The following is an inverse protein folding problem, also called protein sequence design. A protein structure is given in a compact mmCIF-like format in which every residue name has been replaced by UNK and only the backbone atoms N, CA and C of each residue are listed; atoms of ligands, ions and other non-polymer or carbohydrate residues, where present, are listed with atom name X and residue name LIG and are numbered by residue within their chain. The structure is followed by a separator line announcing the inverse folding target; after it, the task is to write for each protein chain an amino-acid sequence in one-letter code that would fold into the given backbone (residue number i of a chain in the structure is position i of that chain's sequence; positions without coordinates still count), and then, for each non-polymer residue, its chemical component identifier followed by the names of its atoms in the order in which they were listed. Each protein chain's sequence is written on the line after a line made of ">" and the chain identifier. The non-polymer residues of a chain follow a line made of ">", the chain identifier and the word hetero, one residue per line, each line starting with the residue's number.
data_IF_865947217241
#
_entry.id   IF_865947217241
#
_cell.length_a   1.000
_cell.length_b   1.000
_cell.length_c   1.000
_cell.angle_alpha   90.00
_cell.angle_beta   90.00
_cell.angle_gamma   90.00
#
_symmetry.space_group_name_H-M   'P 1'
#
loop_
_entity.id
_entity.type
_entity.pdbx_description
1 polymer ?
#
# COMPACT_ATOMS: atom_id res chain seq x y z
N UNK A 1 22.85 -35.10 -16.02
CA UNK A 1 23.66 -34.31 -15.71
C UNK A 1 22.57 -32.81 -14.96
N UNK A 2 22.39 -32.85 -13.97
CA UNK A 2 21.69 -31.92 -12.69
C UNK A 2 23.15 -30.62 -12.95
N UNK A 3 22.91 -29.62 -13.41
CA UNK A 3 23.80 -28.70 -13.41
C UNK A 3 23.72 -28.07 -12.16
N UNK A 4 24.37 -28.31 -10.83
CA UNK A 4 24.61 -27.58 -9.64
C UNK A 4 24.78 -26.32 -9.86
N UNK A 5 23.82 -25.21 -10.26
CA UNK A 5 24.32 -23.78 -9.90
C UNK A 5 24.83 -23.63 -9.07
N UNK A 6 26.24 -23.20 -8.59
CA UNK A 6 27.11 -22.71 -7.85
C UNK A 6 26.58 -21.37 -7.00
N UNK A 7 25.74 -20.65 -6.38
CA UNK A 7 25.19 -20.04 -5.69
C UNK A 7 25.98 -19.10 -5.28
N UNK A 8 27.52 -18.98 -4.67
CA UNK A 8 28.80 -18.13 -4.15
C UNK A 8 29.01 -17.34 -5.56
N UNK A 9 27.97 -15.85 -5.57
CA UNK A 9 28.17 -14.67 -6.03
C UNK A 9 26.73 -13.97 -5.80
N UNK A 10 25.19 -14.44 -5.72
CA UNK A 10 24.76 -13.60 -5.39
C UNK A 10 24.33 -12.82 -4.54
N UNK A 11 24.87 -11.38 -4.72
CA UNK A 11 24.17 -10.16 -4.33
C UNK A 11 23.67 -9.31 -4.59
N UNK A 12 22.65 -9.60 -3.90
CA UNK A 12 21.12 -9.22 -4.46
C UNK A 12 19.92 -8.97 -3.45
N UNK A 13 20.23 -8.91 -2.18
CA UNK A 13 19.28 -8.91 -0.68
C UNK A 13 19.40 -7.99 0.09
N UNK A 14 19.89 -6.80 -0.02
CA UNK A 14 19.91 -5.22 0.65
C UNK A 14 18.69 -5.14 1.38
N UNK A 15 17.52 -5.04 0.06
CA UNK A 15 16.50 -4.74 0.48
C UNK A 15 15.31 -5.41 0.62
N UNK A 16 15.51 -6.62 0.00
CA UNK A 16 14.39 -7.46 0.09
C UNK A 16 14.91 -8.64 -0.29
N UNK A 17 13.94 -9.86 0.13
CA UNK A 17 14.36 -11.20 0.13
C UNK A 17 13.19 -12.17 -0.34
N UNK A 18 13.33 -12.98 -0.85
CA UNK A 18 12.38 -13.90 -1.88
C UNK A 18 11.40 -14.03 -0.44
N UNK A 19 9.75 -14.12 -1.02
CA UNK A 19 8.54 -14.25 -0.09
C UNK A 19 7.96 -13.15 0.60
N UNK A 20 9.15 -11.93 0.68
CA UNK A 20 8.47 -10.79 0.89
C UNK A 20 7.06 -9.78 0.34
N UNK A 21 6.51 -9.54 0.93
CA UNK A 21 5.29 -8.77 0.31
C UNK A 21 5.48 -7.67 -0.27
N UNK A 22 5.81 -6.97 -1.19
CA UNK A 22 6.06 -5.36 -1.85
C UNK A 22 4.76 -5.32 -2.63
N UNK A 23 4.56 -3.70 -2.92
CA UNK A 23 4.24 -3.41 -4.02
C UNK A 23 4.14 -2.97 -5.56
N UNK A 24 3.90 -3.39 -6.35
CA UNK A 24 4.78 -3.04 -7.44
C UNK A 24 3.69 -2.48 -8.62
N UNK A 25 4.41 -1.59 -9.55
CA UNK A 25 3.41 -1.30 -10.48
C UNK A 25 3.48 -2.31 -11.54
N UNK A 26 2.00 -2.37 -11.75
CA UNK A 26 1.41 -2.95 -13.21
C UNK A 26 1.39 -1.76 -14.51
N UNK A 27 2.15 -2.18 -15.38
CA UNK A 27 2.63 -1.28 -16.53
C UNK A 27 1.51 -0.81 -17.22
N UNK A 28 0.81 -1.96 -17.52
CA UNK A 28 -0.69 -1.83 -18.52
C UNK A 28 -1.60 -0.63 -17.64
N UNK A 29 -1.53 -0.55 -16.71
CA UNK A 29 -2.92 0.16 -15.67
C UNK A 29 -2.25 1.54 -15.10
N UNK A 30 -0.60 1.37 -14.99
CA UNK A 30 -0.07 2.19 -14.25
C UNK A 30 -0.22 2.60 -13.01
N UNK A 31 -0.88 1.35 -12.06
CA UNK A 31 -0.78 1.75 -10.65
C UNK A 31 -0.31 0.47 -9.67
N UNK A 32 -0.19 0.65 -8.48
CA UNK A 32 0.71 0.14 -7.73
C UNK A 32 -0.86 -1.26 -6.90
N UNK A 33 0.17 -2.50 -7.02
CA UNK A 33 -0.72 -3.48 -6.43
C UNK A 33 0.51 -4.60 -5.88
N UNK A 34 -0.31 -5.26 -5.30
CA UNK A 34 0.70 -5.97 -4.19
C UNK A 34 0.65 -7.55 -5.23
N UNK A 35 1.99 -7.57 -4.40
CA UNK A 35 2.72 -8.35 -4.82
C UNK A 35 3.80 -9.46 -3.92
N UNK A 36 4.15 -10.84 -4.32
CA UNK A 36 5.26 -11.74 -3.53
C UNK A 36 6.21 -11.79 -4.67
N UNK A 37 7.53 -11.23 -3.97
CA UNK A 37 9.21 -11.84 -4.62
C UNK A 37 9.34 -13.34 -4.69
N UNK A 38 9.38 -14.11 -5.73
CA UNK A 38 9.62 -15.06 -6.40
C UNK A 38 11.24 -15.43 -6.59
N UNK A 39 11.73 -14.47 -7.32
CA UNK A 39 13.08 -14.36 -7.48
C UNK A 39 13.72 -13.49 -7.83
N UNK A 40 15.09 -13.21 -7.17
CA UNK A 40 15.77 -12.26 -7.20
C UNK A 40 17.13 -12.46 -8.25
N UNK A 41 17.79 -11.93 -8.57
CA UNK A 41 18.66 -11.91 -9.29
C UNK A 41 19.80 -10.59 -9.88
N UNK A 42 20.67 -10.50 -9.71
CA UNK A 42 21.70 -9.36 -10.86
C UNK A 42 21.67 -9.31 -12.03
N UNK A 43 21.15 -7.68 -12.46
CA UNK A 43 20.96 -7.37 -13.64
C UNK A 43 22.61 -7.60 -14.45
N UNK A 44 22.50 -8.10 -15.56
CA UNK A 44 23.34 -9.36 -16.24
C UNK A 44 25.06 -8.12 -16.47
N UNK A 45 25.23 -7.49 -15.31
CA UNK A 45 26.29 -6.47 -15.87
C UNK A 45 26.82 -6.24 -14.68
N UNK A 46 26.52 -6.51 -13.41
CA UNK A 46 27.51 -5.97 -12.51
C UNK A 46 28.51 -7.04 -12.37
N UNK A 47 30.15 -6.76 -12.16
CA UNK A 47 30.99 -6.94 -11.59
C UNK A 47 31.23 -6.32 -10.25
N UNK A 48 30.74 -5.56 -9.65
CA UNK A 48 30.51 -4.63 -8.72
C UNK A 48 30.58 -5.61 -7.15
N UNK A 49 31.24 -5.74 -6.19
CA UNK A 49 30.53 -6.67 -5.09
C UNK A 49 29.41 -5.38 -4.08
N UNK A 50 29.20 -4.31 -4.39
CA UNK A 50 28.82 -3.39 -3.23
C UNK A 50 27.03 -3.31 -3.91
N UNK A 51 26.83 -2.79 -5.09
CA UNK A 51 26.05 -1.94 -5.75
C UNK A 51 25.43 -2.36 -7.01
N UNK A 52 24.83 -3.65 -6.73
CA UNK A 52 24.65 -4.40 -7.96
C UNK A 52 22.99 -3.85 -7.94
N UNK A 53 22.72 -3.04 -9.39
CA UNK A 53 20.96 -3.33 -9.60
C UNK A 53 20.43 -4.54 -9.78
N UNK A 54 19.19 -4.46 -9.33
CA UNK A 54 19.22 -6.09 -9.08
C UNK A 54 17.44 -5.80 -9.63
N UNK A 55 17.16 -7.42 -10.19
CA UNK A 55 15.65 -7.62 -11.28
C UNK A 55 15.17 -8.38 -9.77
N UNK A 56 13.98 -8.14 -9.83
CA UNK A 56 13.04 -8.52 -8.77
C UNK A 56 11.60 -9.20 -9.90
N UNK A 57 11.72 -10.49 -9.34
CA UNK A 57 10.88 -11.28 -10.13
C UNK A 57 9.66 -11.44 -9.50
N UNK A 58 8.49 -10.81 -9.49
CA UNK A 58 7.48 -10.88 -8.79
C UNK A 58 5.88 -11.95 -9.16
N UNK A 59 5.27 -12.18 -8.18
CA UNK A 59 4.24 -12.54 -8.78
C UNK A 59 2.82 -11.37 -8.30
N UNK A 60 2.21 -10.97 -9.04
CA UNK A 60 1.04 -10.56 -8.49
C UNK A 60 -0.02 -11.08 -7.86
N UNK A 61 -0.51 -10.46 -6.60
CA UNK A 61 -2.07 -11.17 -5.90
C UNK A 61 -3.08 -10.63 -6.87
N UNK A 62 -3.64 -11.63 -6.76
CA UNK A 62 -5.28 -12.16 -7.83
C UNK A 62 -6.32 -12.41 -7.17
N UNK A 63 -7.50 -12.00 -7.63
CA UNK A 63 -8.39 -12.91 -7.12
C UNK A 63 -9.18 -13.23 -8.05
N UNK A 64 -8.54 -13.59 -9.28
CA UNK A 64 -8.62 -14.94 -10.07
C UNK A 64 -7.58 -16.00 -10.39
N UNK A 65 -7.54 -16.59 -10.61
CA UNK A 65 -6.72 -18.04 -10.49
C UNK A 65 -5.87 -17.41 -11.67
N UNK A 66 -5.64 -16.59 -12.31
CA UNK A 66 -4.90 -15.91 -13.09
C UNK A 66 -3.27 -15.65 -12.78
N UNK A 67 -2.60 -16.58 -12.47
CA UNK A 67 -0.53 -16.15 -12.49
C UNK A 67 -0.20 -14.96 -13.45
N UNK A 68 -0.05 -14.03 -13.12
CA UNK A 68 0.69 -12.75 -13.12
C UNK A 68 1.91 -12.82 -12.67
N UNK A 69 3.19 -13.12 -12.97
CA UNK A 69 4.33 -13.30 -13.46
C UNK A 69 5.50 -11.58 -14.00
N UNK A 70 6.21 -11.18 -13.09
CA UNK A 70 7.14 -9.64 -13.86
C UNK A 70 7.92 -9.81 -13.51
N UNK A 71 8.73 -9.13 -14.11
CA UNK A 71 10.14 -8.43 -13.63
C UNK A 71 10.26 -7.07 -13.31
N UNK A 72 10.85 -6.80 -12.04
CA UNK A 72 10.56 -4.89 -12.04
C UNK A 72 12.09 -4.77 -11.11
N UNK A 73 12.00 -3.36 -11.32
CA UNK A 73 13.72 -3.20 -11.03
C UNK A 73 13.12 -2.41 -9.27
N UNK A 74 14.67 -1.98 -8.38
CA UNK A 74 13.68 -1.50 -7.39
C UNK A 74 12.99 -0.61 -7.46
N UNK A 75 13.16 0.56 -8.50
CA UNK A 75 12.21 1.59 -8.43
C UNK A 75 11.13 1.48 -8.98
N UNK A 76 10.62 0.37 -9.35
CA UNK A 76 8.94 -0.37 -9.73
C UNK A 76 8.51 -1.41 -8.44
N UNK A 77 9.09 -1.64 -7.48
CA UNK A 77 8.53 -1.87 -6.40
C UNK A 77 8.72 -1.04 -4.90
N UNK A 78 8.08 -1.27 -4.43
CA UNK A 78 8.54 -0.39 -2.93
C UNK A 78 7.50 -1.33 -1.58
N UNK A 79 7.78 -0.77 -0.29
CA UNK A 79 7.37 -1.67 0.85
C UNK A 79 5.74 -1.36 0.76
N UNK A 80 4.89 -2.72 1.47
CA UNK A 80 3.58 -2.52 1.63
C UNK A 80 3.02 -1.14 1.92
N UNK A 81 2.36 -0.31 1.46
CA UNK A 81 1.58 1.04 2.50
C UNK A 81 0.78 1.09 2.60
N UNK A 82 0.56 1.02 3.86
CA UNK A 82 -1.26 0.86 4.37
C UNK A 82 -0.95 2.20 6.16
N UNK A 83 0.17 2.97 6.32
CA UNK A 83 -0.09 4.15 7.03
C UNK A 83 -0.79 5.41 6.62
N UNK A 84 -2.35 5.34 6.86
CA UNK A 84 -3.20 6.47 6.60
C UNK A 84 -2.78 7.67 7.25
N UNK A 85 -2.48 8.84 6.20
CA UNK A 85 -2.00 10.27 6.90
C UNK A 85 -3.38 10.97 6.95
N UNK A 86 -3.40 11.82 8.04
CA UNK A 86 -4.51 12.79 8.65
C UNK A 86 -4.29 13.61 7.33
N UNK A 87 -5.56 14.58 6.96
CA UNK A 87 -5.58 15.26 5.93
C UNK A 87 -5.34 16.84 6.53
N UNK A 88 -5.40 16.67 7.85
CA UNK A 88 -4.86 18.65 8.13
C UNK A 88 -3.01 18.31 8.76
N UNK A 89 -2.37 17.10 8.32
CA UNK A 89 -0.91 16.58 8.25
C UNK A 89 -0.35 17.05 7.04
N UNK A 90 -1.59 16.90 5.57
CA UNK A 90 -1.27 17.36 4.34
C UNK A 90 -0.23 18.49 3.96
N UNK A 91 0.81 18.54 3.48
CA UNK A 91 1.31 19.72 2.80
C UNK A 91 1.78 19.84 1.48
N UNK A 92 2.05 20.90 0.57
CA UNK A 92 2.69 21.08 -0.99
C UNK A 92 4.13 19.99 -0.55
N UNK A 93 4.50 19.50 -1.70
CA UNK A 93 5.40 18.56 -2.32
C UNK A 93 5.43 17.18 -1.52
N UNK A 94 4.31 17.13 -0.74
CA UNK A 94 4.24 15.65 -0.40
C UNK A 94 4.12 14.25 -1.35
N UNK A 95 4.66 13.12 -1.79
CA UNK A 95 4.40 12.40 -2.46
C UNK A 95 3.71 11.22 -1.80
N UNK A 96 2.37 10.88 -1.93
CA UNK A 96 1.70 10.34 -1.19
C UNK A 96 0.66 9.10 -1.79
N UNK A 97 -0.10 8.02 -1.63
CA UNK A 97 -0.70 7.28 -2.00
C UNK A 97 -1.89 7.42 -2.42
N UNK A 98 -2.99 7.24 -3.35
CA UNK A 98 -4.10 7.80 -3.37
C UNK A 98 -5.13 6.70 -4.27
N UNK A 99 -6.24 6.07 -3.66
CA UNK A 99 -7.08 5.44 -4.47
C UNK A 99 -7.92 6.51 -5.08
N UNK A 100 -7.29 5.78 -6.70
CA UNK A 100 -8.30 7.28 -7.41
C UNK A 100 -8.89 6.26 -9.12
N UNK A 101 -9.99 6.69 -9.84
CA UNK A 101 -10.31 6.07 -10.75
C UNK A 101 -10.49 7.39 -12.02
N UNK A 102 -9.10 7.18 -13.04
CA UNK A 102 -9.18 8.20 -14.00
C UNK A 102 -10.18 8.07 -14.95
N UNK A 103 -11.32 7.44 -15.27
CA UNK A 103 -12.05 7.23 -15.91
C UNK A 103 -13.64 7.67 -15.68
N UNK A 104 -13.40 7.34 -14.18
CA UNK A 104 -14.70 8.14 -13.87
C UNK A 104 -14.71 8.28 -11.83
N UNK A 105 -13.23 9.59 -11.47
CA UNK A 105 -13.74 10.20 -10.25
C UNK A 105 -14.58 9.57 -9.03
N UNK A 106 -15.70 9.50 -9.39
CA UNK A 106 -16.02 9.08 -8.70
C UNK A 106 -16.93 7.47 -7.83
N UNK A 107 -15.87 6.70 -8.93
CA UNK A 107 -15.90 5.23 -8.30
C UNK A 107 -14.47 5.28 -7.96
N UNK A 108 -14.57 4.05 -6.98
CA UNK A 108 -13.69 3.07 -6.87
C UNK A 108 -12.62 3.16 -7.79
N UNK A 109 -11.09 3.09 -7.73
CA UNK A 109 -10.51 2.68 -8.79
C UNK A 109 -8.94 2.12 -7.91
N UNK A 110 -7.72 2.32 -8.43
CA UNK A 110 -6.58 2.09 -8.45
C UNK A 110 -5.45 2.49 -7.33
N UNK A 111 -4.65 2.00 -7.06
CA UNK A 111 -3.93 3.15 -6.18
C UNK A 111 -2.73 3.82 -7.24
N UNK A 112 -2.63 5.39 -6.80
CA UNK A 112 -1.55 5.67 -7.47
C UNK A 112 -0.84 6.72 -6.78
N UNK A 113 0.18 7.25 -6.87
CA UNK A 113 0.79 8.38 -6.25
C UNK A 113 0.90 9.04 -6.93
N UNK A 114 0.77 10.34 -6.20
CA UNK A 114 -0.01 11.45 -6.00
C UNK A 114 1.06 12.71 -5.43
N UNK A 115 1.60 13.74 -5.86
CA UNK A 115 2.57 14.66 -5.48
C UNK A 115 1.47 15.86 -5.35
N UNK A 116 1.36 16.18 -3.93
CA UNK A 116 0.64 17.69 -3.62
C UNK A 116 1.18 18.73 -3.72
N UNK A 117 0.14 19.60 -4.64
CA UNK A 117 0.92 21.42 -5.19
C UNK A 117 0.29 22.11 -4.33
N UNK A 118 -1.05 22.24 -4.15
CA UNK A 118 -1.53 22.78 -2.58
C UNK A 118 -2.91 22.33 -2.37
N UNK A 119 -3.09 22.56 -0.82
CA UNK A 119 -3.72 22.18 0.25
C UNK A 119 -4.72 23.14 0.83
N UNK A 120 -5.80 23.36 0.63
CA UNK A 120 -7.05 24.45 1.01
C UNK A 120 -8.03 23.58 2.14
N UNK A 121 -8.20 24.40 2.82
CA UNK A 121 -9.59 23.67 4.15
C UNK A 121 -10.85 25.06 3.86
N UNK A 122 -12.05 24.16 3.44
CA UNK A 122 -13.35 25.47 3.85
C UNK A 122 -14.16 24.20 3.88
N UNK A 123 -15.33 24.64 4.92
CA UNK A 123 -16.53 24.29 4.99
C UNK A 123 -16.01 22.88 5.86
N UNK A 124 -15.01 22.66 6.73
CA UNK A 124 -14.42 21.70 7.67
C UNK A 124 -13.97 20.55 6.43
N UNK A 125 -13.84 20.69 4.87
CA UNK A 125 -13.87 19.77 3.83
C UNK A 125 -12.18 20.08 3.45
N UNK A 126 -11.54 19.62 3.49
CA UNK A 126 -10.03 19.44 2.79
C UNK A 126 -10.00 19.36 1.46
N UNK A 127 -9.71 20.40 0.91
CA UNK A 127 -9.40 20.18 -0.88
C UNK A 127 -7.80 19.95 -1.01
N UNK A 128 -7.42 18.87 -1.59
CA UNK A 128 -6.06 18.80 -1.96
C UNK A 128 -5.66 19.03 -3.98
N UNK A 129 -5.14 19.88 -4.42
CA UNK A 129 -4.18 19.69 -5.74
C UNK A 129 -3.27 19.18 -5.60
N UNK A 130 -3.02 18.56 -7.00
CA UNK A 130 -1.85 17.57 -7.22
C UNK A 130 -1.88 16.82 -8.53
N UNK A 131 -0.91 15.98 -8.61
CA UNK A 131 -0.98 15.21 -9.92
C UNK A 131 -0.80 13.72 -9.73
N UNK A 132 -1.65 13.54 -10.15
CA UNK A 132 -1.71 11.67 -10.33
C UNK A 132 -0.30 11.41 -11.12
N UNK A 133 0.34 10.68 -10.75
CA UNK A 133 2.07 9.62 -11.42
C UNK A 133 1.07 8.65 -12.17
N UNK A 134 1.10 8.23 -13.18
CA UNK A 134 0.62 6.92 -13.65
C UNK A 134 1.89 6.10 -14.24
N UNK A 135 2.17 4.90 -13.90
CA UNK A 135 3.35 4.46 -13.94
C UNK A 135 3.83 5.10 -12.83
N UNK A 136 5.70 4.12 -12.71
CA UNK A 136 6.35 5.04 -12.21
C UNK A 136 7.12 5.82 -12.16
N UNK A 137 6.84 6.87 -11.06
CA UNK A 137 7.17 8.18 -11.54
C UNK A 137 6.27 8.77 -12.32
N UNK A 138 5.39 8.86 -12.83
CA UNK A 138 4.15 9.39 -13.66
C UNK A 138 5.28 9.02 -15.20
N UNK A 139 6.25 8.06 -15.42
CA UNK A 139 6.77 8.17 -17.06
C UNK A 139 5.69 7.60 -17.71
N UNK A 140 4.26 7.27 -17.19
CA UNK A 140 3.59 6.63 -18.24
C UNK A 140 2.68 8.19 -19.11
N UNK A 141 1.75 8.99 -17.64
CA UNK A 141 1.69 10.19 -17.69
C UNK A 141 1.16 11.19 -16.35
N UNK A 142 0.87 12.08 -16.54
CA UNK A 142 1.23 12.80 -15.58
C UNK A 142 -0.02 13.46 -15.61
N UNK A 143 -1.11 13.22 -14.19
CA UNK A 143 -2.35 14.10 -14.98
C UNK A 143 -3.36 15.07 -13.46
N UNK A 144 -3.14 16.52 -13.65
CA UNK A 144 -3.73 16.94 -12.84
C UNK A 144 -4.83 16.41 -12.27
N UNK A 145 -4.94 16.06 -10.87
CA UNK A 145 -6.15 16.30 -10.18
C UNK A 145 -6.81 17.01 -9.11
N UNK A 146 -7.63 17.21 -8.57
CA UNK A 146 -8.18 18.08 -7.19
C UNK A 146 -8.96 16.69 -6.60
N UNK A 147 -8.34 16.49 -5.11
CA UNK A 147 -9.67 15.45 -4.87
C UNK A 147 -9.66 16.14 -3.10
N UNK A 148 -10.80 15.62 -2.62
CA UNK A 148 -11.10 16.23 -1.04
C UNK A 148 -11.45 15.12 -0.16
N UNK A 149 -11.45 15.46 1.42
CA UNK A 149 -11.72 14.50 2.13
C UNK A 149 -12.71 13.78 2.66
N UNK A 150 -13.98 13.94 1.57
CA UNK A 150 -15.74 13.76 1.01
C UNK A 150 -15.44 12.87 0.32
N UNK A 151 -14.45 12.81 -1.05
CA UNK A 151 -14.59 12.19 -2.05
C UNK A 151 -13.60 10.33 -2.26
N UNK A 152 -12.39 11.11 -1.24
CA UNK A 152 -11.21 9.72 -1.19
C UNK A 152 -11.16 9.37 0.46
N UNK A 153 -11.07 7.98 0.75
CA UNK A 153 -11.42 7.70 1.37
C UNK A 153 -9.89 7.82 2.69
N UNK A 154 -8.61 7.59 2.08
CA UNK A 154 -7.46 7.62 2.59
C UNK A 154 -6.43 8.18 1.79
N UNK A 155 -5.60 8.96 2.30
CA UNK A 155 -4.14 8.97 2.02
C UNK A 155 -2.88 8.65 2.53
N UNK A 156 -2.47 7.89 2.09
CA UNK A 156 -1.41 6.51 2.82
C UNK A 156 -0.01 7.14 2.39
N UNK A 157 0.96 6.71 3.09
CA UNK A 157 2.56 7.27 3.41
C UNK A 157 3.28 6.27 2.25
N UNK A 158 3.80 6.91 1.82
CA UNK A 158 4.91 5.90 0.80
C UNK A 158 5.98 5.61 1.78
N UNK A 159 6.18 4.11 2.10
CA UNK A 159 7.15 4.21 3.13
C UNK A 159 8.76 3.85 1.79
N UNK A 160 9.65 4.64 2.38
CA UNK A 160 10.95 4.28 1.59
C UNK A 160 11.26 3.09 1.73
N UNK A 161 12.71 2.57 1.01
CA UNK A 161 12.99 1.15 0.83
C UNK A 161 13.83 1.34 2.22
N UNK A 162 13.51 0.27 3.37
CA UNK A 162 14.23 -0.22 4.30
C UNK A 162 14.85 -1.71 3.77
N UNK A 163 16.47 -1.80 4.69
CA UNK A 163 17.47 -2.77 4.29
C UNK A 163 16.26 -3.73 5.02
N UNK A 164 16.84 -5.35 5.22
CA UNK A 164 16.70 -6.95 5.24
C UNK A 164 16.73 -6.63 7.38
N UNK A 165 17.81 -5.55 7.56
CA UNK A 165 18.21 -6.07 8.72
C UNK A 165 17.33 -4.78 9.64
N UNK A 166 17.12 -3.57 9.06
CA UNK A 166 15.81 -2.31 9.21
C UNK A 166 14.82 -3.05 10.06
N UNK A 167 14.19 -3.84 8.74
CA UNK A 167 12.92 -4.20 8.96
C UNK A 167 12.73 -5.34 10.13
N UNK A 168 13.76 -5.98 10.31
CA UNK A 168 14.01 -7.01 11.53
C UNK A 168 13.87 -6.44 12.75
N UNK A 169 14.70 -5.16 12.86
CA UNK A 169 14.45 -4.36 14.34
C UNK A 169 13.32 -3.03 14.48
N UNK A 170 12.18 -2.87 13.45
CA UNK A 170 11.08 -2.60 13.19
C UNK A 170 9.97 -3.08 14.15
N UNK A 171 9.36 -2.55 14.79
CA UNK A 171 7.87 -3.57 14.96
C UNK A 171 6.52 -3.34 14.00
N UNK A 172 6.68 -4.01 12.78
CA UNK A 172 6.36 -3.79 11.37
C UNK A 172 5.05 -4.32 11.66
N UNK A 173 4.30 -3.31 12.00
CA UNK A 173 2.46 -3.45 12.04
C UNK A 173 1.98 -3.44 10.77
N UNK A 174 1.45 -4.72 10.16
CA UNK A 174 0.80 -5.04 9.16
C UNK A 174 -0.16 -4.75 8.61
N UNK A 175 -0.56 -3.16 8.46
CA UNK A 175 -1.78 -2.43 8.15
C UNK A 175 -1.71 -3.40 6.44
N UNK A 176 -2.63 -3.39 6.24
CA UNK A 176 -3.83 -3.76 4.52
C UNK A 176 -4.31 -2.50 4.16
N UNK A 177 -4.40 -1.98 2.98
CA UNK A 177 -4.65 -1.05 2.15
C UNK A 177 -6.38 -1.26 2.20
N UNK A 178 -7.17 -0.43 1.95
CA UNK A 178 -8.93 -0.93 2.08
C UNK A 178 -9.35 -1.22 0.75
N UNK A 179 -9.88 -2.27 0.87
CA UNK A 179 -10.92 -3.00 -0.27
C UNK A 179 -11.60 -2.46 -0.86
N UNK A 180 -12.56 -2.52 -1.44
CA UNK A 180 -13.56 -2.03 -2.41
C UNK A 180 -14.69 -2.80 -1.22
N UNK A 181 -15.46 -1.94 -0.90
CA UNK A 181 -16.62 -2.66 -0.08
C UNK A 181 -17.64 -2.43 -0.99
N UNK A 182 -18.49 -3.51 -1.48
CA UNK A 182 -19.63 -3.52 -2.49
C UNK A 182 -20.77 -2.82 -1.14
N UNK A 183 -20.94 -2.81 0.00
CA UNK A 183 -22.03 -2.15 0.62
C UNK A 183 -22.01 -0.77 0.78
N UNK A 184 -20.90 -0.57 1.52
CA UNK A 184 -20.91 1.28 1.13
C UNK A 184 -20.40 2.07 0.09
N UNK A 185 -19.31 1.18 -1.00
CA UNK A 185 -18.54 1.45 -2.01
C UNK A 185 -17.68 2.69 -1.57
N UNK A 186 -16.85 2.24 -0.42
CA UNK A 186 -15.65 3.26 0.05
C UNK A 186 -16.06 4.40 0.52
N UNK A 187 -17.36 4.92 0.50
CA UNK A 187 -17.67 6.03 0.43
C UNK A 187 -17.08 6.92 1.61
N UNK A 188 -16.66 7.82 2.04
CA UNK A 188 -15.84 8.46 3.78
C UNK A 188 -16.79 8.40 4.47
N UNK A 189 -17.64 9.19 4.66
CA UNK A 189 -18.77 9.61 5.89
C UNK A 189 -19.85 8.15 5.51
N UNK A 190 -19.57 7.44 4.76
CA UNK A 190 -20.54 6.77 5.12
C UNK A 190 -20.03 5.29 5.69
N UNK A 191 -21.31 5.65 6.89
CA UNK A 191 -21.32 4.14 8.07
C UNK A 191 -21.14 2.62 7.46
N UNK A 192 -19.83 1.79 7.89
CA UNK A 192 -20.22 0.74 6.74
C UNK A 192 -19.85 -0.37 8.55
N UNK A 193 -20.72 -1.72 8.85
CA UNK A 193 -20.75 -2.72 9.52
C UNK A 193 -19.81 -3.70 8.95
N UNK A 194 -19.42 -4.13 7.52
CA UNK A 194 -19.21 -4.59 7.21
C UNK A 194 -17.24 -4.51 6.68
N UNK A 195 -17.58 -3.57 6.69
CA UNK A 195 -15.75 -3.28 6.22
C UNK A 195 -15.38 -2.31 6.73
N UNK A 196 -15.62 -2.27 8.32
CA UNK A 196 -15.31 -1.23 9.60
C UNK A 196 -15.65 -1.80 10.72
N UNK A 197 -15.40 -1.34 11.88
CA UNK A 197 -16.50 -1.66 13.41
C UNK A 197 -17.73 -2.05 12.97
N UNK A 198 -17.91 -3.19 13.47
CA UNK A 198 -19.21 -4.32 13.52
C UNK A 198 -20.08 -3.44 13.78
N UNK A 199 -19.79 -2.91 15.46
CA UNK A 199 -20.51 -1.99 16.46
C UNK A 199 -21.37 -0.55 15.91
N UNK A 200 -20.09 0.43 15.40
CA UNK A 200 -20.11 1.56 15.11
C UNK A 200 -20.43 2.30 14.04
N UNK A 201 -19.91 0.83 12.87
CA UNK A 201 -19.72 1.14 11.21
C UNK A 201 -19.11 2.78 10.94
N UNK A 202 -18.13 2.82 12.23
CA UNK A 202 -17.28 4.59 11.85
C UNK A 202 -15.92 3.75 10.71
N UNK A 203 -15.67 4.98 9.91
CA UNK A 203 -14.71 4.73 9.07
C UNK A 203 -13.29 5.75 9.57
N UNK A 204 -12.88 5.15 10.77
CA UNK A 204 -11.93 6.23 11.85
C UNK A 204 -10.96 5.45 12.69
N UNK A 205 -10.09 5.67 12.88
CA UNK A 205 -9.38 5.21 13.94
C UNK A 205 -8.52 3.85 13.56
N UNK A 206 -8.63 3.37 12.28
CA UNK A 206 -7.92 1.95 11.89
C UNK A 206 -6.98 1.43 12.93
N UNK A 207 -6.43 1.79 12.90
CA UNK A 207 -5.19 1.97 14.31
C UNK A 207 -5.27 1.10 15.13
N UNK A 208 -6.80 1.56 15.58
CA UNK A 208 -7.47 1.18 16.94
C UNK A 208 -8.40 0.29 16.41
N UNK A 209 -8.30 -0.36 15.51
CA UNK A 209 -9.37 -1.95 15.05
C UNK A 209 -8.42 -3.27 15.51
N UNK A 210 -8.86 -3.78 16.04
CA UNK A 210 -9.14 -5.56 15.98
C UNK A 210 -10.06 -6.42 14.84
N UNK A 211 -9.98 -7.78 14.54
CA UNK A 211 -10.15 -8.62 14.24
C UNK A 211 -10.68 -9.57 15.14
N UNK A 212 -12.01 -9.70 15.21
CA UNK A 212 -12.07 -10.84 15.84
C UNK A 212 -12.24 -12.73 15.45
N UNK A 213 -11.59 -13.09 15.80
CA UNK A 213 -10.83 -14.75 14.98
C UNK A 213 -12.00 -15.52 15.05
N UNK A 214 -13.16 -15.08 15.83
CA UNK A 214 -14.85 -15.97 16.04
C UNK A 214 -15.49 -16.42 15.29
N UNK A 215 -15.43 -14.61 14.66
CA UNK A 215 -16.86 -14.36 13.80
C UNK A 215 -16.23 -13.27 12.43
N UNK A 216 -14.95 -13.24 12.47
CA UNK A 216 -14.26 -12.54 11.24
C UNK A 216 -14.37 -10.92 11.16
N UNK A 217 -15.06 -10.37 12.30
CA UNK A 217 -15.55 -9.10 12.39
C UNK A 217 -14.43 -8.10 12.95
N UNK A 218 -14.79 -6.93 12.49
CA UNK A 218 -13.66 -5.88 13.11
C UNK A 218 -14.27 -4.83 13.89
N UNK A 219 -13.41 -4.08 14.67
CA UNK A 219 -14.21 -4.05 16.16
C UNK A 219 -13.01 -2.73 16.74
N UNK A 220 -13.59 -1.46 16.78
CA UNK A 220 -12.67 -0.42 17.28
C UNK A 220 -12.19 -1.15 18.85
N UNK A 221 -11.49 -1.05 20.05
CA UNK A 221 -10.71 -1.59 20.67
C UNK A 221 -11.92 -1.04 22.21
N UNK A 222 -12.43 0.20 21.69
CA UNK A 222 -12.82 0.92 22.58
C UNK A 222 -15.02 0.66 22.58
N UNK A 223 -15.00 -0.25 21.71
CA UNK A 223 -16.29 -0.36 21.24
C UNK A 223 -17.01 -1.79 21.37
N UNK A 224 -16.01 -2.60 21.68
CA UNK A 224 -16.25 -4.46 22.75
C UNK A 224 -16.63 -4.09 24.12
N UNK A 225 -17.17 -5.12 24.48
CA UNK A 225 -17.69 -5.16 25.80
C UNK A 225 -17.04 -6.04 26.69
N UNK A 226 -16.06 -5.86 27.58
CA UNK A 226 -16.06 -4.55 28.15
C UNK A 226 -14.83 -3.49 26.99
N UNK A 227 -14.84 -2.43 27.12
CA UNK A 227 -14.16 -1.74 26.28
C UNK A 227 -12.21 -2.00 26.63
N UNK A 228 -11.76 -2.05 25.48
CA UNK A 228 -10.15 -2.29 26.23
C UNK A 228 -9.46 -0.95 25.84
N UNK A 229 -8.29 -0.60 26.31
CA UNK A 229 -7.92 0.22 26.79
C UNK A 229 -6.17 0.20 25.45
N UNK A 230 -5.75 -0.84 25.43
CA UNK A 230 -4.55 -0.80 24.17
C UNK A 230 -5.12 -2.36 23.39
N UNK A 231 -4.39 -2.05 21.92
CA UNK A 231 -4.37 -3.40 21.12
C UNK A 231 -4.00 -4.55 21.65
N UNK A 232 -4.15 -5.96 22.12
CA UNK A 232 -3.93 -6.65 22.36
C UNK A 232 -2.98 -7.13 22.07
N UNK A 233 -1.69 -7.78 22.88
CA UNK A 233 -0.57 -8.16 22.86
C UNK A 233 -0.25 -9.57 21.87
N UNK A 234 -1.31 -9.99 21.77
CA UNK A 234 -1.39 -11.54 21.65
C UNK A 234 -2.45 -11.76 20.40
N UNK A 235 -1.46 -12.29 19.44
CA UNK A 235 -2.27 -12.75 17.68
C UNK A 235 -3.58 -13.13 17.89
N UNK A 236 -4.09 -14.14 19.09
CA UNK A 236 -5.54 -14.67 19.34
C UNK A 236 -6.07 -13.64 19.68
N UNK A 237 -7.68 -13.41 19.36
CA UNK A 237 -8.66 -12.63 20.17
C UNK A 237 -10.15 -12.39 19.43
#
# INVERSE_FOLDING_TARGET
>A
MKRNRDDSGRKCPQYYKIGDKVEAVKLNIGAWFNADIIDIYPTARCECFEQCQCLFKILFESDEDKVEIAERTLDEIRQVTYSSLDWDSLKPGMKVVINYNIENPDKWGYWYDYIIDFVTKRDCITYVKGTLLVGYNGVTDKIPVEINSDKVLDVLEIRPHATVTEKEMEDYETGVKPEYCKSCKNKPKAKCRKCCCCKCGMKKDFQLTVLCDECADWYHIYCVNPPLTRIPDDDDW
#
